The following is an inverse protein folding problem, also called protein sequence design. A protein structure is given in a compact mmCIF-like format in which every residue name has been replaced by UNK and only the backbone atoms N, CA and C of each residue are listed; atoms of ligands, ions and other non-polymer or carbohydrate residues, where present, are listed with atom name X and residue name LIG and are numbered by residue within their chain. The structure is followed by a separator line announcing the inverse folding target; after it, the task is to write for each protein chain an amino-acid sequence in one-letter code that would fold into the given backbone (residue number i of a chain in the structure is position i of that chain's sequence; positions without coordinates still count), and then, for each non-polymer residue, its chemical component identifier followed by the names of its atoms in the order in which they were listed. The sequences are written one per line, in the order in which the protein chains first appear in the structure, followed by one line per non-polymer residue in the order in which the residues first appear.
data_IF_601252341087
#
_entry.id   IF_601252341087
#
_cell.length_a   1.000
_cell.length_b   1.000
_cell.length_c   1.000
_cell.angle_alpha   90.00
_cell.angle_beta   90.00
_cell.angle_gamma   90.00
#
_symmetry.space_group_name_H-M   'P 1'
#
loop_
_entity.id
_entity.type
_entity.pdbx_description
1 polymer ?
#
# COMPACT_ATOMS: atom_id res chain seq x y z
N UNK A 1 -20.09 -25.05 27.03
CA UNK A 1 -20.37 -23.63 27.10
C UNK A 1 -19.39 -22.90 27.13
N UNK A 2 -18.32 -23.31 27.66
CA UNK A 2 -17.31 -22.72 28.43
C UNK A 2 -16.18 -22.28 27.65
N UNK A 3 -16.21 -22.47 26.28
CA UNK A 3 -14.89 -22.15 25.38
C UNK A 3 -15.36 -20.93 25.12
N UNK A 4 -16.96 -20.53 24.50
CA UNK A 4 -17.23 -19.26 24.13
C UNK A 4 -16.65 -17.74 24.47
N UNK A 5 -16.16 -17.74 25.85
CA UNK A 5 -15.44 -16.40 25.93
C UNK A 5 -13.89 -16.49 25.12
N UNK A 6 -13.13 -17.53 24.86
CA UNK A 6 -12.35 -17.20 24.63
C UNK A 6 -11.96 -17.26 23.05
N UNK A 7 -13.23 -17.69 22.68
CA UNK A 7 -13.04 -17.40 20.83
C UNK A 7 -13.71 -15.98 20.85
N UNK A 8 -14.43 -15.34 21.23
CA UNK A 8 -14.91 -14.36 21.35
C UNK A 8 -13.81 -13.34 21.25
N UNK A 9 -13.06 -13.07 22.52
CA UNK A 9 -12.13 -12.15 22.89
C UNK A 9 -10.63 -12.89 21.67
N UNK A 10 -10.54 -13.94 21.46
CA UNK A 10 -9.57 -14.03 19.60
C UNK A 10 -10.44 -13.34 18.75
N UNK A 11 -11.83 -13.55 18.34
CA UNK A 11 -12.31 -13.20 16.80
C UNK A 11 -11.91 -11.53 17.21
N UNK A 12 -12.33 -11.15 18.50
CA UNK A 12 -11.94 -9.48 18.18
C UNK A 12 -11.00 -8.62 18.82
N UNK A 13 -9.66 -9.68 19.29
CA UNK A 13 -8.01 -9.69 18.71
C UNK A 13 -8.01 -9.07 17.41
N UNK A 14 -8.16 -10.74 16.64
CA UNK A 14 -7.88 -10.75 15.32
C UNK A 14 -8.81 -9.63 14.36
N UNK A 15 -9.83 -9.06 14.91
CA UNK A 15 -10.66 -7.87 14.40
C UNK A 15 -9.69 -6.89 14.61
N UNK A 16 -9.28 -6.54 15.24
CA UNK A 16 -8.40 -5.55 15.67
C UNK A 16 -7.25 -5.24 15.44
N UNK A 17 -6.58 -6.34 14.82
CA UNK A 17 -5.34 -6.94 14.18
C UNK A 17 -5.53 -6.23 12.37
N UNK A 18 -6.66 -6.76 12.41
CA UNK A 18 -7.39 -6.50 10.58
C UNK A 18 -7.66 -5.17 10.55
N UNK A 19 -8.15 -4.32 11.55
CA UNK A 19 -8.41 -3.01 11.13
C UNK A 19 -7.34 -2.05 11.35
N UNK A 20 -6.38 -2.63 11.79
CA UNK A 20 -4.85 -1.76 12.13
C UNK A 20 -4.08 -1.87 10.81
N UNK A 21 -4.11 -3.30 10.42
CA UNK A 21 -3.48 -3.77 9.19
C UNK A 21 -4.18 -2.60 7.92
N UNK A 22 -5.62 -2.64 7.78
CA UNK A 22 -6.08 -1.64 6.91
C UNK A 22 -6.01 -0.28 7.20
N UNK A 23 -5.80 0.19 8.43
CA UNK A 23 -5.73 1.50 8.65
C UNK A 23 -4.35 2.26 7.87
N UNK A 24 -3.55 1.66 7.65
CA UNK A 24 -2.09 1.77 6.92
C UNK A 24 -2.66 1.78 5.26
N UNK A 25 -2.89 0.56 5.07
CA UNK A 25 -3.63 0.75 3.76
C UNK A 25 -4.18 2.08 3.06
N UNK A 26 -5.44 2.14 4.24
CA UNK A 26 -6.34 3.79 3.64
C UNK A 26 -5.54 4.87 3.66
N UNK A 27 -4.27 5.09 4.71
CA UNK A 27 -3.75 6.46 4.95
C UNK A 27 -2.75 6.20 3.18
N UNK A 28 -2.04 5.38 3.28
CA UNK A 28 -1.68 5.19 2.23
C UNK A 28 -2.25 5.75 0.52
N UNK A 29 -3.51 4.72 0.61
CA UNK A 29 -4.30 5.06 -0.41
C UNK A 29 -4.79 6.80 -0.41
N UNK A 30 -5.16 6.92 0.12
CA UNK A 30 -5.37 8.44 0.47
C UNK A 30 -3.77 9.07 0.13
N UNK A 31 -2.76 9.20 0.36
CA UNK A 31 -2.09 10.07 -0.27
C UNK A 31 -1.62 9.73 -1.75
N UNK A 32 -2.04 8.53 -2.29
CA UNK A 32 -2.10 8.49 -3.72
C UNK A 32 -3.08 9.14 -4.56
N UNK A 33 -4.21 8.78 -3.63
CA UNK A 33 -5.14 9.62 -4.40
C UNK A 33 -4.41 11.33 -4.37
N UNK A 34 -4.32 11.77 -3.47
CA UNK A 34 -3.67 13.42 -3.80
C UNK A 34 -2.55 13.22 -4.95
N UNK A 35 -1.82 12.62 -4.52
CA UNK A 35 -1.12 12.20 -5.59
C UNK A 35 -1.32 12.61 -7.30
N UNK A 36 -2.50 11.50 -7.30
CA UNK A 36 -2.89 11.52 -8.62
C UNK A 36 -3.74 12.44 -8.98
N UNK A 37 -4.16 13.19 -8.01
CA UNK A 37 -5.03 14.95 -8.06
C UNK A 37 -3.98 15.82 -8.45
N UNK A 38 -3.03 16.13 -7.78
CA UNK A 38 -1.83 16.65 -8.05
C UNK A 38 -1.37 16.72 -9.65
N UNK A 39 -0.88 15.54 -9.91
CA UNK A 39 -0.72 14.90 -10.83
C UNK A 39 -1.26 15.49 -12.37
N UNK A 40 -2.52 15.96 -11.86
CA UNK A 40 -3.65 15.79 -13.37
C UNK A 40 -3.60 14.87 -14.67
N UNK A 41 -2.98 13.96 -14.10
CA UNK A 41 -2.02 12.89 -15.42
C UNK A 41 -0.87 12.77 -16.00
N UNK A 42 -0.22 13.50 -15.31
CA UNK A 42 1.45 14.04 -15.85
C UNK A 42 2.06 12.70 -14.59
N UNK A 43 2.56 11.71 -15.61
CA UNK A 43 3.42 10.95 -14.59
C UNK A 43 4.82 11.40 -14.17
N UNK A 44 5.50 12.16 -14.73
CA UNK A 44 6.71 12.93 -14.42
C UNK A 44 6.08 13.68 -12.93
N UNK A 45 4.90 14.58 -13.00
CA UNK A 45 4.42 15.46 -11.89
C UNK A 45 4.18 14.43 -10.89
N UNK A 46 3.38 13.54 -11.19
CA UNK A 46 3.01 12.28 -9.92
C UNK A 46 4.55 11.04 -9.35
N UNK A 47 5.44 11.16 -10.08
CA UNK A 47 6.82 10.57 -9.92
C UNK A 47 7.24 11.56 -8.82
N UNK A 48 7.39 13.18 -9.31
CA UNK A 48 8.01 13.83 -8.57
C UNK A 48 7.74 14.49 -7.26
N UNK A 49 6.18 14.29 -7.01
CA UNK A 49 5.34 14.60 -6.16
C UNK A 49 5.54 13.40 -4.83
N UNK A 50 5.35 11.83 -5.61
CA UNK A 50 5.72 10.78 -4.80
C UNK A 50 6.78 11.18 -4.31
N UNK A 51 8.05 10.63 -4.79
CA UNK A 51 9.17 11.44 -4.32
C UNK A 51 9.67 12.02 -2.73
N UNK A 52 8.88 13.37 -3.21
CA UNK A 52 8.56 14.25 -2.39
C UNK A 52 8.03 14.56 -1.27
N UNK A 53 7.30 13.57 -1.11
CA UNK A 53 5.94 12.96 -0.30
C UNK A 53 6.71 11.99 0.56
N UNK A 54 7.77 10.55 0.03
CA UNK A 54 7.91 9.83 0.36
C UNK A 54 8.84 10.13 1.72
N UNK A 55 9.20 11.44 1.95
CA UNK A 55 10.00 11.86 3.44
C UNK A 55 9.16 12.59 4.14
N UNK A 56 7.72 12.71 3.88
CA UNK A 56 6.72 13.25 4.72
C UNK A 56 6.39 12.13 5.66
N UNK A 57 6.11 12.59 7.40
CA UNK A 57 5.37 12.03 7.95
C UNK A 57 3.88 11.87 7.57
N UNK A 58 3.14 10.69 7.14
CA UNK A 58 1.65 11.00 6.89
C UNK A 58 0.74 10.18 7.70
N UNK A 59 1.33 9.27 8.98
CA UNK A 59 0.68 9.01 10.05
C UNK A 59 0.10 9.54 10.72
N UNK A 60 -1.16 9.62 10.91
CA UNK A 60 -1.62 10.56 12.16
C UNK A 60 -1.76 10.32 14.02
N UNK A 61 -0.85 8.95 14.22
CA UNK A 61 -1.19 8.42 15.46
C UNK A 61 0.71 8.43 15.71
N UNK A 62 0.93 7.72 14.80
CA UNK A 62 2.78 7.23 14.76
C UNK A 62 3.67 7.96 14.17
N UNK A 63 3.72 9.14 13.38
CA UNK A 63 4.82 9.54 12.43
C UNK A 63 5.22 8.80 11.54
N UNK A 64 4.76 7.56 11.28
CA UNK A 64 5.72 7.07 10.29
C UNK A 64 5.25 7.68 8.50
N UNK A 65 6.59 7.71 7.99
CA UNK A 65 7.26 8.52 6.62
C UNK A 65 6.09 7.59 5.94
N UNK A 66 5.76 8.06 4.67
CA UNK A 66 5.26 7.64 3.36
C UNK A 66 5.84 6.33 3.09
N UNK A 67 7.18 6.41 3.27
CA UNK A 67 8.10 5.45 2.96
C UNK A 67 7.82 3.75 3.66
N UNK A 68 7.58 4.05 5.01
CA UNK A 68 7.24 2.97 6.20
C UNK A 68 5.82 2.61 5.93
N UNK A 69 4.94 3.91 5.87
CA UNK A 69 3.34 2.92 5.52
C UNK A 69 3.39 2.70 4.32
N UNK A 70 3.86 2.69 2.92
CA UNK A 70 4.08 2.04 1.98
C UNK A 70 5.05 0.64 2.02
N UNK A 71 5.34 0.42 2.92
CA UNK A 71 6.62 -1.14 3.77
C UNK A 71 5.39 -1.94 4.40
N UNK A 72 4.55 -1.40 5.02
CA UNK A 72 3.58 -1.98 5.99
C UNK A 72 2.16 -2.14 5.12
N UNK A 73 2.22 -1.45 3.95
CA UNK A 73 1.04 -1.56 3.25
C UNK A 73 1.15 -2.98 2.58
N UNK A 74 -0.29 -3.57 2.69
CA UNK A 74 -0.40 -4.81 1.65
C UNK A 74 0.13 -5.02 0.76
N UNK A 75 0.61 -6.20 0.51
CA UNK A 75 1.47 -6.22 -0.31
C UNK A 75 0.07 -6.80 -2.14
N UNK A 76 -0.05 -5.89 -2.31
CA UNK A 76 -1.37 -5.73 -3.59
C UNK A 76 -0.58 -6.38 -4.41
N UNK A 77 -1.39 -7.52 -5.10
CA UNK A 77 -0.88 -7.79 -6.66
C UNK A 77 -1.03 -6.90 -7.90
N UNK A 78 -0.44 -7.15 -9.08
CA UNK A 78 -0.51 -6.60 -10.16
C UNK A 78 -1.77 -5.87 -10.44
N UNK A 79 -2.32 -6.71 -10.63
CA UNK A 79 -4.18 -6.51 -10.94
C UNK A 79 -4.62 -5.36 -9.49
N UNK A 80 -4.71 -5.66 -8.57
CA UNK A 80 -4.65 -3.98 -7.26
C UNK A 80 -4.23 -3.02 -7.38
N UNK A 81 -2.71 -3.33 -7.78
CA UNK A 81 -1.61 -2.14 -7.51
C UNK A 81 -1.43 -1.51 -8.82
N UNK A 82 -1.53 -2.47 -9.83
CA UNK A 82 -1.06 -1.70 -11.62
C UNK A 82 0.44 -2.42 -11.62
N UNK A 83 0.72 -2.33 -12.64
CA UNK A 83 2.18 -2.88 -12.90
C UNK A 83 2.28 -3.62 -14.33
N UNK A 84 3.49 -3.80 -14.71
CA UNK A 84 3.53 -4.53 -16.14
C UNK A 84 4.40 -5.58 -15.79
N UNK A 85 3.67 -6.99 -16.20
CA UNK A 85 4.61 -8.32 -16.04
C UNK A 85 5.61 -8.17 -17.34
N UNK A 86 6.41 -8.37 -17.52
CA UNK A 86 7.38 -8.11 -19.04
C UNK A 86 8.48 -9.47 -19.05
N UNK A 87 7.89 -10.32 -19.92
CA UNK A 87 8.86 -11.57 -19.97
C UNK A 87 9.81 -10.88 -21.43
N UNK A 88 10.97 -10.77 -21.34
CA UNK A 88 11.36 -10.53 -22.63
C UNK A 88 12.22 -12.15 -23.10
N UNK A 89 11.76 -12.46 -23.92
CA UNK A 89 11.97 -13.83 -25.04
C UNK A 89 13.02 -13.22 -26.31
N UNK A 90 14.78 -14.10 -26.14
CA UNK A 90 15.64 -14.01 -26.74
C UNK A 90 15.37 -14.63 -27.97
N UNK A 91 14.72 -14.18 -29.19
CA UNK A 91 15.22 -14.86 -30.63
C UNK A 91 16.45 -14.74 -30.55
N UNK A 92 16.59 -15.99 -30.93
CA UNK A 92 18.48 -16.17 -31.67
C UNK A 92 17.95 -16.35 -32.86
N UNK A 93 18.71 -15.60 -33.67
CA UNK A 93 18.29 -15.60 -34.87
C UNK A 93 19.40 -16.90 -35.67
N UNK A 94 18.25 -17.47 -35.92
CA UNK A 94 19.35 -19.08 -36.98
C UNK A 94 20.53 -18.59 -38.21
N UNK A 95 21.42 -18.49 -38.13
CA UNK A 95 22.66 -18.47 -38.92
C UNK A 95 22.52 -19.23 -40.13
#
# INVERSE_FOLDING_TARGET
MQNKGLITLFAIALGLASLYQLSFTWVANSVAGDAEEFSAGDSKVKAAYLDSMMSQEVYPFLGYTLSEVKKYEMNLGLDLKGGMNVILEVSVKDV
#
